data_IF_523869910076
#
_entry.id   IF_523869910076
#
_cell.length_a   1.000
_cell.length_b   1.000
_cell.length_c   1.000
_cell.angle_alpha   90.00
_cell.angle_beta   90.00
_cell.angle_gamma   90.00
#
_symmetry.space_group_name_H-M   'P 1'
#
loop_
_entity.id
_entity.type
_entity.pdbx_description
1 polymer ?
#
# COMPACT_ATOMS: atom_id res chain seq x y z
N UNK A 1 22.00 7.44 -12.24
CA UNK A 1 21.04 6.28 -11.29
C UNK A 1 21.45 6.30 -10.06
N UNK A 2 19.96 6.12 -9.36
CA UNK A 2 20.11 5.90 -8.19
C UNK A 2 20.48 4.08 -7.58
N UNK A 3 21.43 4.57 -6.74
CA UNK A 3 21.56 3.37 -6.09
C UNK A 3 20.56 2.37 -5.74
N UNK A 4 20.25 1.32 -6.49
CA UNK A 4 18.94 0.61 -6.09
C UNK A 4 19.45 -1.04 -5.40
N UNK A 5 20.86 -1.15 -4.67
CA UNK A 5 21.29 -1.72 -3.74
C UNK A 5 21.63 -1.13 -2.32
N UNK A 6 21.54 -2.44 -1.59
CA UNK A 6 21.19 -1.80 -0.33
C UNK A 6 21.73 -3.32 0.59
N UNK A 7 23.08 -3.11 1.01
CA UNK A 7 23.52 -4.04 1.88
C UNK A 7 23.90 -5.76 1.30
N UNK A 8 24.47 -5.41 -0.21
CA UNK A 8 24.61 -6.20 -0.80
C UNK A 8 23.37 -6.48 -1.86
N UNK A 9 22.03 -6.32 -1.60
CA UNK A 9 20.85 -6.81 -2.66
C UNK A 9 20.22 -5.73 -2.99
N UNK A 10 20.01 -5.98 -4.52
CA UNK A 10 19.83 -4.83 -5.33
C UNK A 10 17.97 -5.12 -5.33
N UNK A 11 17.01 -4.05 -4.26
CA UNK A 11 16.30 -4.05 -4.49
C UNK A 11 15.35 -2.70 -5.48
N UNK A 12 16.10 -2.89 -6.82
CA UNK A 12 15.34 -2.46 -8.38
C UNK A 12 14.24 -1.26 -7.87
N UNK A 13 13.29 -1.42 -8.21
CA UNK A 13 12.27 -0.05 -8.04
C UNK A 13 11.75 -0.11 -6.85
N UNK A 14 12.06 -0.86 -5.47
CA UNK A 14 12.01 -0.37 -4.18
C UNK A 14 13.16 0.21 -3.30
N UNK A 15 14.01 0.25 -4.10
CA UNK A 15 14.98 0.92 -3.10
C UNK A 15 14.79 2.24 -2.64
N UNK A 16 14.21 2.93 -3.30
CA UNK A 16 13.65 4.39 -3.41
C UNK A 16 12.47 4.71 -2.40
N UNK A 17 12.41 3.32 -2.00
CA UNK A 17 11.02 3.17 -0.83
C UNK A 17 11.71 3.88 0.71
N UNK A 18 12.70 2.63 0.89
CA UNK A 18 13.61 2.76 2.59
C UNK A 18 13.63 3.82 2.84
N UNK A 19 13.29 3.82 4.47
CA UNK A 19 13.12 5.20 4.91
C UNK A 19 11.71 5.31 5.87
N UNK A 20 11.70 6.42 6.62
CA UNK A 20 10.64 6.88 7.03
C UNK A 20 9.72 7.81 6.62
N UNK A 21 8.63 8.25 6.41
CA UNK A 21 7.85 9.24 5.37
C UNK A 21 7.10 9.77 6.05
N UNK A 22 6.98 11.26 6.23
CA UNK A 22 5.73 12.22 7.09
C UNK A 22 4.77 12.29 6.18
N UNK A 23 3.73 12.68 6.56
CA UNK A 23 2.29 13.30 5.47
C UNK A 23 1.47 14.10 6.21
N UNK A 24 1.16 14.94 5.61
CA UNK A 24 0.45 16.12 7.17
C UNK A 24 -1.09 16.64 5.34
N UNK A 25 -1.11 15.77 4.46
CA UNK A 25 -2.09 16.60 3.02
C UNK A 25 -2.96 14.98 2.73
N UNK A 26 -2.76 14.41 4.30
CA UNK A 26 -4.09 13.07 3.50
C UNK A 26 -4.96 13.50 3.34
N UNK A 27 -6.15 13.17 2.86
CA UNK A 27 -7.56 12.93 2.71
C UNK A 27 -8.01 11.34 2.59
N UNK A 28 -9.18 11.08 3.56
CA UNK A 28 -9.19 10.03 3.10
C UNK A 28 -11.19 10.02 2.91
N UNK A 29 -11.51 9.02 2.13
CA UNK A 29 -13.31 9.51 1.62
C UNK A 29 -13.84 8.19 1.65
N UNK A 30 -14.67 8.10 2.82
CA UNK A 30 -15.02 6.56 3.25
C UNK A 30 -16.52 7.04 3.47
N UNK A 31 -17.37 5.51 3.27
CA UNK A 31 -18.36 5.45 3.75
C UNK A 31 -18.94 5.63 4.98
N UNK A 32 -20.08 6.28 5.21
CA UNK A 32 -21.27 6.73 5.92
C UNK A 32 -22.49 5.80 5.63
N UNK A 33 -23.57 5.40 6.96
CA UNK A 33 -24.85 5.10 6.37
C UNK A 33 -25.40 5.96 5.80
N UNK A 34 -25.49 7.01 6.49
CA UNK A 34 -25.83 8.45 5.45
C UNK A 34 -25.47 9.09 4.93
N UNK A 35 -24.01 8.70 4.58
CA UNK A 35 -23.67 9.39 3.30
C UNK A 35 -22.02 9.35 2.92
N UNK A 36 -21.58 10.22 3.36
CA UNK A 36 -19.65 9.84 3.00
C UNK A 36 -19.21 10.83 3.86
N UNK A 37 -18.21 10.69 4.65
CA UNK A 37 -17.15 10.57 5.32
C UNK A 37 -15.62 11.61 4.87
N UNK A 38 -15.59 12.78 5.07
CA UNK A 38 -14.01 13.15 4.77
C UNK A 38 -13.28 13.73 5.59
N UNK A 39 -12.33 13.03 5.74
CA UNK A 39 -11.17 13.33 7.00
C UNK A 39 -10.15 13.51 6.54
N UNK A 40 -9.75 14.57 7.08
CA UNK A 40 -7.96 14.92 6.52
C UNK A 40 -7.55 14.29 7.73
N UNK A 41 -5.97 13.75 7.37
CA UNK A 41 -5.33 12.80 8.27
C UNK A 41 -3.78 13.35 8.15
N UNK A 42 -3.15 13.33 8.47
CA UNK A 42 -1.30 12.98 8.58
C UNK A 42 -1.05 11.22 9.40
N UNK A 43 -0.12 11.00 8.78
CA UNK A 43 0.54 9.81 8.15
C UNK A 43 2.15 9.62 9.09
N UNK A 44 2.50 8.65 9.53
CA UNK A 44 3.72 8.27 9.04
C UNK A 44 3.96 6.42 8.71
N UNK A 45 4.73 6.48 7.57
CA UNK A 45 4.86 5.19 6.74
C UNK A 45 6.43 5.36 7.18
N UNK A 46 6.66 4.23 7.53
CA UNK A 46 8.27 3.07 8.06
C UNK A 46 8.19 2.12 6.46
N UNK A 47 9.29 2.04 5.88
CA UNK A 47 9.68 1.34 5.03
C UNK A 47 11.25 0.56 5.37
N UNK A 48 11.24 -0.64 5.68
CA UNK A 48 13.00 -1.55 6.11
C UNK A 48 13.31 -2.03 5.09
N UNK A 49 14.21 -2.19 4.61
CA UNK A 49 14.68 -3.44 3.91
C UNK A 49 15.22 -4.58 5.06
N UNK A 50 14.40 -6.05 4.29
CA UNK A 50 14.58 -7.22 5.26
C UNK A 50 15.71 -7.54 4.00
N UNK A 51 15.82 -7.85 3.28
CA UNK A 51 16.76 -8.29 2.27
C UNK A 51 16.13 -8.72 1.30
N UNK A 52 16.98 -10.15 0.70
CA UNK A 52 15.97 -11.12 -0.48
C UNK A 52 15.66 -12.66 0.17
N UNK A 53 14.29 -12.81 -0.31
CA UNK A 53 14.20 -14.34 0.17
C UNK A 53 14.34 -15.04 -1.25
N UNK A 54 14.70 -16.23 -1.04
CA UNK A 54 15.52 -16.77 -2.48
C UNK A 54 14.83 -18.51 -2.31
N UNK A 55 14.44 -19.08 -0.88
CA UNK A 55 14.27 -20.32 -0.35
C UNK A 55 13.21 -21.16 -1.12
N UNK A 56 12.31 -20.75 -2.22
CA UNK A 56 11.85 -20.90 -2.99
C UNK A 56 12.68 -21.96 -4.57
N UNK A 57 14.16 -21.87 -4.71
CA UNK A 57 14.86 -22.24 -5.71
C UNK A 57 14.77 -21.50 -6.73
N UNK A 58 13.95 -21.26 -7.37
CA UNK A 58 13.77 -20.68 -8.64
C UNK A 58 12.85 -19.35 -8.60
N UNK A 59 12.87 -18.26 -7.13
CA UNK A 59 12.43 -17.06 -7.51
C UNK A 59 13.20 -16.37 -6.16
N UNK A 60 13.99 -15.09 -6.71
CA UNK A 60 14.62 -14.54 -5.60
C UNK A 60 13.97 -13.47 -5.35
N UNK A 61 13.25 -12.48 -3.75
CA UNK A 61 12.74 -11.47 -4.04
C UNK A 61 13.28 -10.66 -3.10
N UNK A 62 13.28 -9.35 -3.64
CA UNK A 62 13.52 -8.30 -2.76
C UNK A 62 12.68 -7.76 -2.35
N UNK A 63 12.97 -7.93 -0.95
CA UNK A 63 11.58 -7.45 0.29
C UNK A 63 11.86 -6.27 1.17
N UNK A 64 10.81 -5.46 0.95
CA UNK A 64 10.82 -4.22 2.04
C UNK A 64 10.11 -4.15 3.09
N UNK A 65 9.91 -4.19 4.55
CA UNK A 65 8.63 -4.61 5.33
C UNK A 65 8.42 -2.80 5.19
N UNK A 66 7.01 -2.78 5.51
CA UNK A 66 6.19 -1.36 5.87
C UNK A 66 5.49 -1.42 6.97
N UNK A 67 5.13 -0.04 7.71
CA UNK A 67 4.27 -0.23 8.34
C UNK A 67 3.58 1.30 8.51
N UNK A 68 2.30 1.89 8.43
CA UNK A 68 1.61 3.19 7.79
C UNK A 68 0.35 3.26 9.28
N UNK A 69 0.87 4.41 9.86
CA UNK A 69 0.20 4.62 10.83
C UNK A 69 -0.35 5.88 10.81
N UNK A 70 -2.00 6.22 10.72
CA UNK A 70 -2.79 7.42 10.04
C UNK A 70 -3.49 7.97 11.09
N UNK A 71 -3.37 9.17 11.06
CA UNK A 71 -3.83 9.60 12.66
C UNK A 71 -5.21 10.79 12.15
N UNK A 72 -6.18 11.05 12.66
CA UNK A 72 -7.18 12.07 12.26
C UNK A 72 -6.54 13.68 12.62
N UNK A 73 -6.63 14.42 11.79
CA UNK A 73 -6.17 16.20 12.30
C UNK A 73 -7.26 16.32 13.06
N UNK A 74 -8.58 15.66 13.62
CA UNK A 74 -9.72 16.49 14.36
C UNK A 74 -9.85 16.40 15.66
N UNK A 75 -8.37 15.00 16.00
CA UNK A 75 -8.13 14.47 17.56
C UNK A 75 -7.17 13.62 17.79
N UNK A 76 -6.19 13.79 16.79
CA UNK A 76 -5.02 12.68 16.59
C UNK A 76 -5.52 11.19 16.98
N UNK A 77 -6.47 11.26 16.94
CA UNK A 77 -6.47 9.47 17.10
C UNK A 77 -5.98 8.66 15.56
N UNK A 78 -5.74 6.93 16.29
CA UNK A 78 -5.38 6.40 15.16
C UNK A 78 -6.13 5.83 14.54
N UNK A 79 -7.01 6.06 13.56
CA UNK A 79 -7.65 5.39 13.13
C UNK A 79 -7.76 4.39 11.97
N UNK A 80 -6.29 4.58 11.22
CA UNK A 80 -5.56 3.20 10.58
C UNK A 80 -4.28 2.62 10.77
N UNK A 81 -3.98 1.52 10.81
CA UNK A 81 -3.14 0.92 11.31
C UNK A 81 -3.11 -0.16 10.18
N UNK A 82 -1.87 -0.12 9.15
CA UNK A 82 -1.55 -1.22 7.97
C UNK A 82 -0.31 -1.54 8.16
N UNK A 83 0.23 -3.03 7.96
CA UNK A 83 1.51 -3.34 7.51
C UNK A 83 1.13 -4.19 6.42
N UNK A 84 2.87 -4.45 6.15
CA UNK A 84 2.51 -5.90 5.05
C UNK A 84 3.86 -5.55 4.54
N UNK A 85 4.19 -5.98 3.13
CA UNK A 85 5.44 -6.07 2.54
C UNK A 85 5.34 -5.05 0.83
N UNK A 86 6.45 -5.19 0.38
CA UNK A 86 5.99 -4.85 -0.60
C UNK A 86 7.45 -5.79 -1.27
N UNK A 87 7.41 -6.57 -2.78
CA UNK A 87 8.38 -7.56 -3.01
C UNK A 87 8.42 -6.96 -4.35
N UNK A 88 9.60 -7.45 -5.00
CA UNK A 88 10.15 -7.51 -6.45
C UNK A 88 10.70 -8.57 -6.67
N UNK A 89 10.36 -9.10 -7.64
CA UNK A 89 10.88 -10.00 -8.71
C UNK A 89 11.96 -9.77 -9.75
N UNK A 90 13.04 -9.87 -9.53
CA UNK A 90 13.85 -9.23 -11.03
C UNK A 90 13.48 -9.91 -12.57
N UNK A 91 13.13 -11.08 -12.25
CA UNK A 91 13.26 -12.08 -13.03
C UNK A 91 12.14 -11.95 -14.14
N UNK A 92 11.17 -11.63 -13.60
CA UNK A 92 10.00 -11.30 -14.37
C UNK A 92 9.58 -9.47 -14.20
N UNK A 93 10.37 -9.10 -13.77
CA UNK A 93 9.80 -7.44 -13.08
C UNK A 93 8.26 -7.28 -12.52
N UNK A 94 7.80 -8.16 -12.17
CA UNK A 94 6.49 -8.06 -11.07
C UNK A 94 6.59 -7.18 -9.64
N UNK A 95 6.08 -6.47 -9.25
CA UNK A 95 6.24 -6.20 -7.97
C UNK A 95 4.96 -6.22 -7.15
N UNK A 96 4.72 -6.83 -5.64
CA UNK A 96 3.81 -7.02 -5.20
C UNK A 96 3.70 -6.05 -3.92
N UNK A 97 2.20 -6.33 -3.44
CA UNK A 97 2.19 -5.77 -1.95
C UNK A 97 1.32 -6.49 -1.16
N UNK A 98 1.70 -7.27 -0.05
CA UNK A 98 1.21 -7.40 1.28
C UNK A 98 0.14 -6.55 1.68
N UNK A 99 -1.20 -6.43 2.55
CA UNK A 99 -1.04 -5.61 3.00
C UNK A 99 -2.21 -6.45 3.91
N UNK A 100 -2.37 -5.84 5.13
CA UNK A 100 -3.03 -6.66 6.33
C UNK A 100 -3.44 -5.53 7.61
N UNK A 101 -4.53 -5.00 7.73
CA UNK A 101 -5.37 -4.59 8.45
C UNK A 101 -6.10 -4.71 9.61
N UNK A 102 -5.82 -4.28 11.06
CA UNK A 102 -6.91 -4.90 11.91
C UNK A 102 -7.82 -4.75 12.20
N UNK A 103 -8.75 -4.59 10.87
CA UNK A 103 -10.02 -5.24 10.57
C UNK A 103 -10.54 -6.60 9.93
N UNK A 104 -9.51 -7.41 10.29
CA UNK A 104 -9.26 -8.67 9.99
C UNK A 104 -9.74 -8.51 8.37
N UNK A 105 -9.36 -7.74 7.53
CA UNK A 105 -9.02 -7.56 5.69
C UNK A 105 -7.29 -8.35 5.65
N UNK A 106 -7.01 -8.86 4.61
CA UNK A 106 -5.87 -8.87 3.93
C UNK A 106 -5.50 -9.06 2.45
N UNK A 107 -4.53 -8.73 1.69
CA UNK A 107 -4.76 -9.74 0.49
C UNK A 107 -3.25 -9.40 -0.13
N UNK A 108 -2.78 -9.59 -1.17
CA UNK A 108 -1.75 -9.59 -2.03
C UNK A 108 -2.03 -9.36 -2.94
N UNK A 109 -1.69 -7.79 -3.66
CA UNK A 109 -1.85 -7.16 -5.13
C UNK A 109 -0.61 -7.66 -5.74
N UNK A 110 -0.44 -7.67 -6.95
CA UNK A 110 0.38 -7.35 -7.83
C UNK A 110 0.13 -6.73 -9.18
N UNK A 111 1.52 -6.14 -9.43
CA UNK A 111 1.71 -5.26 -10.46
C UNK A 111 2.62 -4.77 -11.26
N UNK A 112 3.21 -3.55 -11.75
CA UNK A 112 4.21 -3.02 -12.37
C UNK A 112 5.26 -1.85 -11.60
N UNK A 113 6.23 -1.82 -12.27
CA UNK A 113 6.40 -0.67 -11.61
C UNK A 113 7.29 -0.13 -12.87
N UNK A 114 7.37 1.54 -12.95
CA UNK A 114 7.59 2.37 -14.34
C UNK A 114 8.85 2.96 -13.29
N UNK A 115 9.52 3.45 -14.10
CA UNK A 115 10.86 4.90 -13.63
C UNK A 115 10.49 6.06 -15.07
N UNK A 116 10.41 7.13 -14.91
CA UNK A 116 10.56 7.94 -15.58
C UNK A 116 11.36 9.01 -15.23
N UNK A 117 11.58 10.37 -15.48
CA UNK A 117 11.40 11.60 -15.16
C UNK A 117 10.94 12.29 -13.90
N UNK A 118 9.45 11.63 -13.77
CA UNK A 118 8.66 11.94 -12.39
C UNK A 118 9.21 10.79 -11.10
N UNK A 119 10.37 9.71 -11.63
CA UNK A 119 10.92 9.29 -10.38
C UNK A 119 10.15 7.37 -10.78
N UNK A 120 10.12 6.78 -9.74
CA UNK A 120 9.67 5.41 -9.69
C UNK A 120 8.26 5.36 -9.29
N UNK A 121 7.35 4.61 -10.16
CA UNK A 121 5.83 4.51 -9.90
C UNK A 121 5.60 2.83 -9.83
N UNK A 122 4.97 2.85 -8.72
CA UNK A 122 4.55 0.98 -8.15
C UNK A 122 2.88 1.15 -8.81
N UNK A 123 2.55 0.17 -9.42
CA UNK A 123 1.23 0.46 -9.59
C UNK A 123 0.74 -1.37 -9.43
N UNK A 124 -0.10 -1.68 -8.14
CA UNK A 124 -0.88 -2.80 -7.56
C UNK A 124 -2.49 -3.21 -7.83
N UNK A 125 -2.65 -3.92 -7.86
CA UNK A 125 -3.91 -4.43 -7.70
C UNK A 125 -4.41 -5.93 -6.84
N UNK A 126 -5.48 -5.98 -6.55
CA UNK A 126 -6.41 -6.77 -5.68
C UNK A 126 -7.78 -7.15 -6.38
N UNK A 127 -8.24 -8.07 -6.20
CA UNK A 127 -9.63 -8.61 -6.22
C UNK A 127 -10.10 -9.67 -5.53
N UNK A 128 -11.47 -9.19 -5.15
CA UNK A 128 -12.07 -10.68 -4.17
C UNK A 128 -12.19 -11.80 -4.78
N UNK A 129 -11.74 -12.56 -5.00
CA UNK A 129 -11.95 -13.88 -5.77
C UNK A 129 -10.87 -14.21 -6.60
N UNK A 130 -9.76 -13.35 -7.17
CA UNK A 130 -8.44 -13.61 -7.84
C UNK A 130 -7.91 -14.53 -7.38
N UNK A 131 -7.56 -15.45 -8.66
CA UNK A 131 -6.58 -16.80 -7.88
C UNK A 131 -5.34 -16.08 -7.65
N UNK A 132 -4.88 -14.77 -7.90
CA UNK A 132 -3.66 -14.46 -8.32
C UNK A 132 -3.03 -13.81 -7.26
N UNK A 133 -3.64 -12.82 -7.83
CA UNK A 133 -3.89 -11.24 -6.55
C UNK A 133 -5.37 -11.67 -6.00
N UNK A 134 -5.64 -11.65 -4.71
CA UNK A 134 -6.71 -11.92 -3.86
C UNK A 134 -6.68 -11.23 -2.42
N UNK A 135 -8.52 -11.19 -2.27
CA UNK A 135 -8.36 -10.72 -0.81
C UNK A 135 -8.93 -11.47 -0.17
N UNK A 136 -8.29 -11.55 1.19
CA UNK A 136 -8.78 -12.37 2.27
C UNK A 136 -9.58 -11.72 3.43
N UNK A 137 -10.88 -12.04 3.67
CA UNK A 137 -11.55 -11.19 4.57
C UNK A 137 -12.21 -11.76 5.64
N UNK A 138 -12.54 -11.66 7.27
CA UNK A 138 -13.37 -12.42 7.80
C UNK A 138 -14.28 -12.59 7.42
N UNK A 139 -15.69 -13.61 8.10
CA UNK A 139 -16.71 -14.04 7.77
C UNK A 139 -17.58 -12.44 7.97
N UNK A 140 -17.64 -11.97 8.70
CA UNK A 140 -18.47 -10.32 9.17
C UNK A 140 -17.99 -9.53 8.36
N UNK A 141 -16.72 -9.12 7.33
CA UNK A 141 -16.56 -8.27 6.39
C UNK A 141 -16.96 -8.66 5.52
N UNK A 142 -17.35 -9.93 5.04
CA UNK A 142 -17.49 -10.57 3.73
C UNK A 142 -19.10 -9.85 3.92
N UNK A 143 -19.82 -10.02 5.13
CA UNK A 143 -21.31 -10.16 4.74
C UNK A 143 -21.62 -9.01 5.34
N UNK A 144 -20.93 -8.01 5.81
CA UNK A 144 -21.27 -6.38 6.24
C UNK A 144 -20.37 -5.12 5.64
N UNK A 145 -19.28 -5.25 5.28
CA UNK A 145 -18.46 -4.79 4.49
C UNK A 145 -17.72 -4.98 3.58
N UNK A 146 -18.16 -5.95 2.70
CA UNK A 146 -16.90 -6.64 1.96
C UNK A 146 -16.36 -5.83 1.06
N UNK A 147 -14.75 -6.35 1.28
CA UNK A 147 -13.52 -5.48 0.18
C UNK A 147 -13.63 -6.36 -1.23
N UNK A 148 -14.00 -5.59 -2.13
CA UNK A 148 -14.34 -6.25 -3.83
C UNK A 148 -13.13 -6.09 -4.23
N UNK A 149 -12.45 -4.71 -4.41
CA UNK A 149 -11.08 -4.59 -5.19
C UNK A 149 -10.53 -3.33 -4.37
N UNK A 150 -9.12 -3.59 -4.52
CA UNK A 150 -7.86 -2.58 -3.83
C UNK A 150 -6.99 -2.23 -5.39
N UNK A 151 -7.00 -1.20 -5.05
CA UNK A 151 -5.76 -0.77 -6.36
C UNK A 151 -4.88 0.35 -5.79
N UNK A 152 -3.34 0.36 -5.75
CA UNK A 152 -2.32 1.45 -4.64
C UNK A 152 -2.08 1.85 -6.36
N UNK A 153 -1.64 2.90 -6.32
CA UNK A 153 -0.32 3.56 -7.37
C UNK A 153 0.56 4.29 -6.10
N UNK A 154 2.26 4.14 -5.94
CA UNK A 154 2.68 5.27 -5.06
C UNK A 154 3.67 5.64 -5.80
N UNK A 155 4.14 6.88 -6.09
CA UNK A 155 5.56 7.45 -6.82
C UNK A 155 6.74 7.72 -5.74
N UNK A 156 8.13 7.52 -5.86
CA UNK A 156 8.62 8.31 -5.22
C UNK A 156 9.93 8.72 -6.15
N UNK A 157 9.93 10.09 -5.91
CA UNK A 157 11.20 11.21 -6.62
C UNK A 157 12.59 11.45 -5.13
N UNK A 158 13.33 11.02 -5.22
CA UNK A 158 13.79 11.40 -4.10
C UNK A 158 13.42 11.73 -2.70
N UNK A 159 13.56 12.52 -2.27
CA UNK A 159 13.23 12.92 -0.79
C UNK A 159 11.43 12.80 -1.17
N UNK A 160 10.68 13.11 -2.39
CA UNK A 160 9.47 13.13 -1.98
C UNK A 160 8.62 11.50 -2.34
N UNK A 161 7.61 11.62 -1.83
CA UNK A 161 6.15 10.52 -2.03
C UNK A 161 5.22 10.71 -2.39
N UNK A 162 4.26 10.23 -3.34
CA UNK A 162 3.15 10.48 -3.28
C UNK A 162 2.54 9.50 -3.77
N UNK A 163 0.96 8.86 -3.21
CA UNK A 163 0.42 7.90 -3.21
C UNK A 163 -1.23 8.33 -3.23
N UNK A 164 -1.74 7.04 -3.69
CA UNK A 164 -3.50 7.27 -4.59
C UNK A 164 -3.59 5.76 -4.04
N UNK A 165 -4.53 5.65 -3.39
CA UNK A 165 -5.37 4.34 -2.87
C UNK A 165 -6.74 4.20 -3.12
N UNK A 166 -7.50 2.95 -3.82
CA UNK A 166 -8.75 3.06 -4.27
C UNK A 166 -8.90 1.73 -4.06
N UNK A 167 -10.10 1.89 -2.70
CA UNK A 167 -10.87 0.38 -2.53
C UNK A 167 -12.32 0.23 -2.51
N UNK A 168 -12.90 -0.49 -3.75
CA UNK A 168 -14.26 -0.92 -3.61
C UNK A 168 -14.83 -1.75 -1.97
N UNK A 169 -15.77 -1.34 -2.02
CA UNK A 169 -16.81 -1.52 -1.04
C UNK A 169 -17.83 -2.06 -1.12
N UNK A 170 -18.34 -3.13 -0.40
CA UNK A 170 -19.89 -3.25 -0.59
C UNK A 170 -19.92 -3.14 1.11
N UNK A 171 -20.90 -1.99 1.30
CA UNK A 171 -21.23 -1.42 2.47
C UNK A 171 -22.59 -1.22 2.76
N UNK A 172 -23.18 -0.63 3.75
CA UNK A 172 -24.65 -0.15 4.13
C UNK A 172 -25.67 -0.46 3.31
N UNK A 173 -25.91 -1.52 2.14
CA UNK A 173 -26.26 -1.54 1.28
C UNK A 173 -26.02 -1.01 0.19
N UNK A 174 -25.17 -0.15 0.07
CA UNK A 174 -23.89 0.28 -0.88
C UNK A 174 -23.38 -0.94 -2.15
N UNK A 175 -23.57 -0.65 -3.11
CA UNK A 175 -22.56 -1.67 -3.71
C UNK A 175 -21.42 -0.89 -4.43
N UNK A 176 -20.17 -1.65 -4.05
CA UNK A 176 -19.06 -0.95 -4.94
C UNK A 176 -18.58 0.76 -4.81
N UNK A 177 -19.23 1.09 -3.22
CA UNK A 177 -18.72 2.23 -2.63
C UNK A 177 -16.91 2.49 -3.12
N UNK A 178 -16.65 3.79 -3.56
CA UNK A 178 -15.45 4.38 -4.12
C UNK A 178 -14.77 4.64 -2.83
N UNK A 179 -14.23 4.21 -2.08
CA UNK A 179 -13.59 4.16 -0.86
C UNK A 179 -11.97 4.62 -1.20
N UNK A 180 -11.32 6.28 -0.86
CA UNK A 180 -10.14 6.34 -1.69
C UNK A 180 -9.60 7.26 -0.52
N UNK A 181 -8.06 6.94 -0.56
CA UNK A 181 -7.04 7.76 0.54
C UNK A 181 -5.99 7.93 -0.86
N UNK A 182 -4.90 9.45 -0.32
CA UNK A 182 -4.51 9.83 -1.11
C UNK A 182 -3.45 11.11 -0.22
N UNK A 183 -2.13 10.86 -0.36
CA UNK A 183 -1.27 11.77 0.85
C UNK A 183 -0.15 12.44 -0.78
N UNK A 184 0.52 12.99 0.44
CA UNK A 184 1.88 13.38 -0.31
C UNK A 184 2.87 13.51 1.03
N UNK A 185 4.20 12.79 0.85
CA UNK A 185 5.19 12.21 1.96
C UNK A 185 6.11 13.24 1.67
N UNK A 186 6.76 13.57 2.87
CA UNK A 186 8.17 13.80 2.59
C UNK A 186 9.38 12.75 3.16
N UNK A 187 10.60 12.17 3.44
CA UNK A 187 11.15 11.71 3.97
C UNK A 187 11.90 11.98 5.35
N UNK A 188 11.74 11.60 6.66
CA UNK A 188 12.02 12.40 7.56
C UNK A 188 13.72 12.25 7.27
N UNK A 189 14.32 13.01 8.11
CA UNK A 189 16.22 13.47 7.58
C UNK A 189 16.27 12.63 9.19
#
# INVERSE_FOLDING_TARGET
>A
MTETTINGVDFGPLAGLVGTWDGDRGMDVAPEPDGVEKSPYYETITFEAVGDVDNAEKQNLAVVRYQQIVKRKSNDEVFHDQTGYWLWDAATEVVMQSVSIPRAVTLLAGGDAATTDKGVTLKVQAKLGDPDWGIVQSPFMRDNASTVSFEHELTVNGDAMAYSETTLIDIYGKSQFVHTDRNKLVRRK
#
